data_IF_520994169283
#
_entry.id   IF_520994169283
#
_cell.length_a   1.000
_cell.length_b   1.000
_cell.length_c   1.000
_cell.angle_alpha   90.00
_cell.angle_beta   90.00
_cell.angle_gamma   90.00
#
_symmetry.space_group_name_H-M   'P 1'
#
loop_
_entity.id
_entity.type
_entity.pdbx_description
1 polymer ?
#
# COMPACT_ATOMS: atom_id res chain seq x y z
N UNK A 1 15.81 -5.08 -49.69
CA UNK A 1 13.87 -5.36 -49.37
C UNK A 1 13.86 -5.26 -47.88
N UNK A 2 15.01 -6.48 -47.02
CA UNK A 2 14.99 -7.12 -45.59
C UNK A 2 14.69 -5.82 -44.56
N UNK A 3 15.33 -4.74 -45.15
CA UNK A 3 15.60 -3.73 -44.36
C UNK A 3 14.12 -2.97 -43.82
N UNK A 4 13.02 -2.39 -44.90
CA UNK A 4 11.77 -2.33 -44.90
C UNK A 4 11.05 -3.02 -43.94
N UNK A 5 10.85 -4.08 -44.09
CA UNK A 5 10.15 -5.36 -43.53
C UNK A 5 10.31 -5.29 -42.06
N UNK A 6 11.81 -4.93 -41.42
CA UNK A 6 12.09 -4.87 -40.29
C UNK A 6 11.51 -3.55 -39.68
N UNK A 7 11.30 -2.93 -39.83
CA UNK A 7 10.57 -1.25 -40.10
C UNK A 7 9.25 -1.34 -40.28
N UNK A 8 8.94 -1.94 -40.71
CA UNK A 8 7.08 -2.37 -40.65
C UNK A 8 6.90 -3.33 -39.24
N UNK A 9 7.61 -4.48 -39.01
CA UNK A 9 7.10 -5.45 -37.82
C UNK A 9 7.77 -4.43 -36.25
N UNK A 10 8.41 -3.82 -36.49
CA UNK A 10 8.51 -2.57 -34.97
C UNK A 10 7.49 -1.63 -35.09
N UNK A 11 6.88 -0.83 -36.17
CA UNK A 11 5.82 -0.70 -36.05
C UNK A 11 4.37 -1.28 -35.75
N UNK A 12 4.24 -2.05 -36.28
CA UNK A 12 3.24 -3.20 -35.75
C UNK A 12 3.81 -3.38 -34.50
N UNK A 13 4.48 -4.16 -33.78
CA UNK A 13 4.72 -4.36 -32.37
C UNK A 13 4.13 -3.12 -31.71
N UNK A 14 4.98 -1.78 -32.15
CA UNK A 14 4.82 -0.91 -31.36
C UNK A 14 3.03 -0.44 -30.86
N UNK A 15 2.26 -0.28 -32.57
CA UNK A 15 0.94 -0.15 -31.90
C UNK A 15 0.32 -1.07 -31.23
N UNK A 16 0.42 -2.60 -31.60
CA UNK A 16 -0.34 -3.59 -30.41
C UNK A 16 0.75 -3.16 -29.41
N UNK A 17 1.51 -2.78 -28.30
CA UNK A 17 2.22 -2.73 -27.27
C UNK A 17 1.11 -1.15 -26.53
N UNK A 18 0.78 -0.35 -27.55
CA UNK A 18 -0.16 0.97 -27.61
C UNK A 18 -1.34 0.89 -27.20
N UNK A 19 -2.01 -0.35 -27.98
CA UNK A 19 -3.50 -0.65 -27.97
C UNK A 19 -3.54 -1.87 -26.84
N UNK A 20 -2.71 -2.53 -25.95
CA UNK A 20 -2.88 -3.22 -24.84
C UNK A 20 -2.69 -2.04 -23.97
N UNK A 21 -2.03 -1.34 -23.96
CA UNK A 21 -2.30 -0.03 -22.79
C UNK A 21 -3.71 0.72 -23.16
N UNK A 22 -4.09 0.97 -23.81
CA UNK A 22 -5.29 1.30 -23.87
C UNK A 22 -6.44 0.61 -23.58
N UNK A 23 -6.41 -0.78 -23.06
CA UNK A 23 -7.32 -1.75 -22.19
C UNK A 23 -7.34 -1.02 -20.97
N UNK A 24 -7.53 -0.13 -21.02
CA UNK A 24 -7.87 0.64 -19.26
C UNK A 24 -9.47 -0.18 -19.24
N UNK A 25 -9.51 -0.50 -18.39
CA UNK A 25 -11.18 -1.10 -17.55
C UNK A 25 -11.48 -0.23 -17.42
N UNK A 26 -12.79 -0.37 -17.28
CA UNK A 26 -14.24 0.59 -17.49
C UNK A 26 -14.25 0.93 -16.08
N UNK A 27 -14.07 -0.43 -15.29
CA UNK A 27 -14.08 -0.26 -13.91
C UNK A 27 -12.84 1.02 -13.80
N UNK A 28 -13.56 2.37 -13.03
CA UNK A 28 -12.22 2.36 -12.13
C UNK A 28 -13.07 2.77 -10.62
N UNK A 29 -12.23 2.16 -9.87
CA UNK A 29 -12.12 1.73 -8.79
C UNK A 29 -12.16 3.10 -7.32
N UNK A 30 -12.59 3.35 -6.80
CA UNK A 30 -11.70 4.48 -6.06
C UNK A 30 -12.13 3.98 -4.48
N UNK A 31 -10.39 3.77 -3.75
CA UNK A 31 -10.57 3.21 -2.19
C UNK A 31 -10.82 4.37 -1.39
N UNK A 32 -10.81 4.90 -1.69
CA UNK A 32 -10.57 6.45 -0.76
C UNK A 32 -12.00 6.55 -0.16
N UNK A 33 -13.10 5.79 -0.06
CA UNK A 33 -14.63 5.89 0.68
C UNK A 33 -14.50 4.56 1.18
N UNK A 34 -13.91 3.26 0.69
CA UNK A 34 -14.25 1.57 1.11
C UNK A 34 -13.01 1.20 2.19
N UNK A 35 -12.06 2.14 2.33
CA UNK A 35 -10.86 1.79 3.17
C UNK A 35 -11.26 1.78 4.41
N UNK A 36 -11.21 0.19 5.08
CA UNK A 36 -11.64 0.32 6.55
C UNK A 36 -10.69 1.89 7.07
N UNK A 37 -11.51 2.61 8.13
CA UNK A 37 -10.18 3.60 8.85
C UNK A 37 -10.44 3.11 10.00
N UNK A 38 -8.95 3.33 11.04
CA UNK A 38 -9.18 2.99 12.00
C UNK A 38 -7.81 4.46 13.15
N UNK A 39 -9.22 4.64 13.77
CA UNK A 39 -8.79 5.96 14.36
C UNK A 39 -8.65 6.16 16.61
N UNK A 40 -8.75 7.15 16.53
CA UNK A 40 -8.18 7.09 18.46
C UNK A 40 -9.14 6.62 19.11
N UNK A 41 -10.75 6.16 18.40
CA UNK A 41 -11.40 5.56 19.29
C UNK A 41 -11.90 4.53 18.81
N UNK A 42 -11.27 3.72 18.09
CA UNK A 42 -11.14 2.13 17.59
C UNK A 42 -10.24 1.45 18.43
N UNK A 43 -10.93 0.65 19.05
CA UNK A 43 -10.64 -0.66 20.80
C UNK A 43 -10.00 -1.34 19.62
N UNK A 44 -10.10 -2.22 18.48
CA UNK A 44 -9.93 -3.55 17.95
C UNK A 44 -8.89 -3.60 16.76
N UNK A 45 -7.98 -3.37 17.07
CA UNK A 45 -6.60 -3.60 16.26
C UNK A 45 -6.97 -4.84 15.51
N UNK A 46 -7.24 -5.68 15.82
CA UNK A 46 -7.21 -6.89 15.28
C UNK A 46 -7.90 -6.99 14.55
N UNK A 47 -9.37 -6.82 14.14
CA UNK A 47 -10.28 -6.46 13.28
C UNK A 47 -9.75 -5.44 12.25
N UNK A 48 -9.28 -4.61 12.77
CA UNK A 48 -8.68 -3.47 11.66
C UNK A 48 -7.97 -4.02 10.65
N UNK A 49 -7.10 -5.10 11.44
CA UNK A 49 -5.94 -6.08 10.66
C UNK A 49 -6.64 -6.77 9.30
N UNK A 50 -7.85 -7.89 10.15
CA UNK A 50 -8.56 -8.54 9.08
C UNK A 50 -9.50 -7.80 8.12
N UNK A 51 -9.90 -6.59 8.33
CA UNK A 51 -10.16 -6.03 7.22
C UNK A 51 -9.44 -5.22 6.55
N UNK A 52 -8.25 -4.84 7.11
CA UNK A 52 -7.34 -4.39 6.03
C UNK A 52 -6.82 -5.23 5.22
N UNK A 53 -6.32 -6.89 5.60
CA UNK A 53 -5.51 -7.59 5.31
C UNK A 53 -6.85 -7.96 3.58
N UNK A 54 -8.08 -8.26 3.64
CA UNK A 54 -9.28 -8.15 2.82
C UNK A 54 -9.68 -7.15 1.48
N UNK A 55 -8.87 -5.82 2.23
CA UNK A 55 -8.43 -4.85 1.26
C UNK A 55 -7.39 -5.10 0.63
N UNK A 56 -6.36 -5.73 1.24
CA UNK A 56 -4.83 -6.34 0.12
C UNK A 56 -5.35 -7.45 -1.06
N UNK A 57 -6.25 -8.27 -0.48
CA UNK A 57 -6.81 -9.14 -1.60
C UNK A 57 -7.24 -8.61 -2.65
N UNK A 58 -8.16 -7.50 -2.45
CA UNK A 58 -8.54 -7.21 -3.32
C UNK A 58 -7.68 -6.09 -4.46
N UNK A 59 -6.81 -5.41 -3.83
CA UNK A 59 -5.93 -4.47 -4.29
C UNK A 59 -4.82 -4.93 -5.36
N UNK A 60 -4.12 -5.82 -4.01
CA UNK A 60 -3.04 -6.53 -4.36
C UNK A 60 -1.79 -5.78 -4.87
N UNK A 61 -1.41 -5.20 -3.61
CA UNK A 61 -0.22 -4.33 -3.58
C UNK A 61 0.84 -4.65 -3.93
N UNK A 62 1.79 -4.30 -5.20
CA UNK A 62 3.11 -4.96 -5.56
C UNK A 62 3.95 -4.39 -4.62
N UNK A 63 4.06 -5.19 -3.78
CA UNK A 63 5.06 -5.22 -2.24
C UNK A 63 4.94 -5.01 -1.28
N UNK A 64 5.89 -4.46 0.16
CA UNK A 64 4.99 -4.16 1.37
C UNK A 64 4.94 -2.77 1.35
N UNK A 65 6.12 -2.12 0.09
CA UNK A 65 6.09 -0.52 0.00
C UNK A 65 5.17 -0.45 -0.15
N UNK A 66 4.14 -0.64 -1.29
CA UNK A 66 2.85 -0.02 -1.48
C UNK A 66 1.75 -0.84 -0.25
N UNK A 67 2.07 -1.70 0.76
CA UNK A 67 1.53 -1.95 1.28
C UNK A 67 1.41 -1.12 2.64
N UNK A 68 2.82 -0.38 2.89
CA UNK A 68 2.83 0.10 3.91
C UNK A 68 2.02 1.31 3.72
N UNK A 69 2.03 2.00 2.51
CA UNK A 69 1.71 3.19 1.66
C UNK A 69 -0.22 3.01 1.77
N UNK A 70 -0.76 1.92 1.46
CA UNK A 70 -2.09 1.81 1.74
C UNK A 70 -2.44 1.89 3.03
N UNK A 71 -1.56 1.43 4.46
CA UNK A 71 -1.94 1.00 5.64
C UNK A 71 -1.65 2.21 6.62
N UNK A 72 -1.08 3.44 6.15
CA UNK A 72 -0.77 5.03 6.04
C UNK A 72 -2.42 5.24 5.81
N UNK A 73 -3.81 5.04 4.49
CA UNK A 73 -4.31 5.70 4.46
C UNK A 73 -5.90 5.20 5.19
N UNK A 74 -5.72 3.91 5.84
CA UNK A 74 -6.08 3.71 6.47
C UNK A 74 -6.51 3.86 8.45
N UNK A 75 -4.89 4.97 8.65
CA UNK A 75 -5.05 4.91 9.69
C UNK A 75 -5.56 6.82 10.00
N UNK A 76 -5.94 7.52 11.10
CA UNK A 76 -5.97 8.54 11.51
C UNK A 76 -5.48 8.45 12.75
N UNK A 77 -6.06 10.34 13.12
CA UNK A 77 -5.82 10.38 14.89
C UNK A 77 -3.89 10.21 14.90
N UNK A 78 -4.27 9.49 16.33
CA UNK A 78 -2.79 9.46 16.97
C UNK A 78 -2.14 8.46 16.56
N UNK A 79 -2.69 7.43 15.66
CA UNK A 79 -2.24 6.20 15.33
C UNK A 79 -1.74 6.10 13.37
N UNK A 80 -2.23 7.44 13.16
CA UNK A 80 -1.42 7.83 12.20
C UNK A 80 -0.09 8.46 12.70
N UNK A 81 -0.32 9.22 13.69
CA UNK A 81 1.15 10.06 13.90
C UNK A 81 2.56 8.76 14.38
N UNK A 82 1.80 7.76 15.04
CA UNK A 82 2.74 6.84 15.26
C UNK A 82 3.38 6.14 14.44
N UNK A 83 2.61 6.09 13.22
CA UNK A 83 3.09 5.48 11.62
C UNK A 83 3.78 6.41 10.74
N UNK A 84 3.59 7.61 11.12
CA UNK A 84 4.48 8.52 10.51
C UNK A 84 5.65 8.70 11.27
N UNK A 85 5.66 8.53 12.51
CA UNK A 85 7.36 8.46 13.29
C UNK A 85 8.02 7.10 13.07
N UNK A 86 7.59 6.21 13.08
CA UNK A 86 8.16 4.99 12.51
C UNK A 86 8.54 5.14 11.06
N UNK A 87 7.86 5.47 10.10
CA UNK A 87 8.07 5.67 8.70
C UNK A 87 9.32 6.63 8.68
N UNK A 88 9.01 7.68 9.59
CA UNK A 88 10.48 8.49 9.23
C UNK A 88 11.99 8.26 9.65
N UNK A 89 11.85 7.30 10.88
CA UNK A 89 12.89 6.07 11.17
C UNK A 89 13.27 5.50 10.48
N UNK A 90 12.45 4.85 9.68
CA UNK A 90 13.24 3.85 8.50
C UNK A 90 13.64 4.01 7.47
N UNK A 91 13.18 5.61 7.59
CA UNK A 91 13.59 5.69 6.28
C UNK A 91 15.37 6.85 6.94
N UNK A 92 15.45 7.27 7.86
CA UNK A 92 16.91 7.39 8.06
C UNK A 92 17.54 6.23 8.05
N UNK A 93 17.34 5.26 8.73
CA UNK A 93 17.69 3.50 8.95
C UNK A 93 18.11 3.51 7.62
N UNK A 94 17.27 3.76 6.65
CA UNK A 94 17.29 3.37 4.97
C UNK A 94 16.53 1.48 4.91
N UNK A 95 15.67 1.32 6.47
CA UNK A 95 14.87 0.07 6.46
C UNK A 95 14.24 0.15 5.69
N UNK A 96 13.40 1.42 5.54
CA UNK A 96 12.13 1.75 4.58
C UNK A 96 12.59 1.17 2.85
N UNK A 97 13.74 0.89 2.59
CA UNK A 97 13.79 0.96 1.62
C UNK A 97 14.11 -0.86 1.18
N UNK A 98 15.56 -1.08 2.43
CA UNK A 98 15.52 -2.03 2.55
C UNK A 98 14.87 -3.32 2.84
N UNK A 99 14.06 -3.21 3.79
CA UNK A 99 13.27 -3.84 4.12
C UNK A 99 11.73 -3.63 4.80
N UNK A 100 11.03 -3.36 4.00
CA UNK A 100 10.00 -2.91 4.32
C UNK A 100 8.76 -3.59 5.08
N UNK A 101 8.95 -5.00 4.79
CA UNK A 101 8.23 -5.90 5.39
C UNK A 101 8.44 -6.12 7.16
N UNK A 102 9.93 -5.64 7.30
CA UNK A 102 9.86 -5.47 9.00
C UNK A 102 9.82 -3.99 10.01
N UNK A 103 9.37 -3.56 8.93
CA UNK A 103 8.90 -1.94 8.94
C UNK A 103 7.37 -1.92 9.20
N UNK A 104 6.79 -2.99 8.79
CA UNK A 104 5.28 -3.38 8.93
C UNK A 104 5.47 -4.16 9.98
N UNK A 105 6.20 -5.14 10.52
CA UNK A 105 5.87 -5.78 11.71
C UNK A 105 6.11 -4.69 13.09
N UNK A 106 6.76 -3.67 13.11
CA UNK A 106 7.27 -3.31 14.13
C UNK A 106 5.89 -2.13 13.94
N UNK A 107 5.39 -1.69 12.83
CA UNK A 107 4.66 -0.33 13.29
C UNK A 107 3.17 -1.31 13.91
N UNK A 108 2.92 -2.77 13.43
CA UNK A 108 2.02 -3.06 14.22
C UNK A 108 2.39 -3.39 15.49
N UNK A 109 3.17 -4.10 15.89
CA UNK A 109 3.90 -4.07 16.99
C UNK A 109 3.85 -2.96 18.22
N UNK A 110 4.07 -1.64 17.60
CA UNK A 110 3.96 -0.06 18.38
C UNK A 110 2.69 0.04 18.77
N UNK A 111 1.75 -0.08 17.13
CA UNK A 111 -0.05 0.56 17.47
C UNK A 111 -0.40 -1.00 18.54
N UNK A 112 -0.37 -2.03 18.24
CA UNK A 112 -0.55 -2.80 19.69
C UNK A 112 0.02 -2.37 20.94
N UNK A 113 1.25 -2.23 21.23
CA UNK A 113 1.78 -1.71 22.19
C UNK A 113 0.90 -0.72 23.36
N UNK A 114 0.69 0.46 22.26
CA UNK A 114 0.30 1.75 22.15
C UNK A 114 -1.58 1.56 22.75
N UNK A 115 -1.93 0.68 22.83
CA UNK A 115 -3.27 0.12 22.56
C UNK A 115 -2.86 0.03 24.57
N UNK A 116 -1.98 -1.03 24.84
CA UNK A 116 -1.96 -1.65 26.10
C UNK A 116 -1.73 -0.52 27.12
N UNK A 117 -1.16 0.24 26.80
CA UNK A 117 -0.32 1.71 27.46
C UNK A 117 -1.87 2.68 27.87
N UNK A 118 -2.95 2.25 26.85
CA UNK A 118 -4.13 2.90 27.17
C UNK A 118 -5.05 2.88 28.00
N UNK A 119 -5.00 1.33 28.13
CA UNK A 119 -5.76 0.75 29.34
C UNK A 119 -5.31 0.86 30.78
N UNK A 120 -3.97 1.08 30.78
CA UNK A 120 -3.49 0.80 32.51
C UNK A 120 -3.64 2.29 33.36
N UNK A 121 -4.31 3.56 32.02
CA UNK A 121 -4.57 5.08 32.91
C UNK A 121 -5.70 5.47 33.21
#
# INVERSE_FOLDING_TARGET
EMRRQREQDAKERAEQLKSMREEKSVFTYSLRDDLPVFGDGDSDLDKHFEAFHDVCLVVKPKGDREKLLLFARSLKGVRRRCYDTIIKEAKSNGDYEAKPASVFDRLVAALDASFHESDEA
#
